data_IF_941030387598
#
_entry.id   IF_941030387598
#
_cell.length_a   1.000
_cell.length_b   1.000
_cell.length_c   1.000
_cell.angle_alpha   90.00
_cell.angle_beta   90.00
_cell.angle_gamma   90.00
#
_symmetry.space_group_name_H-M   'P 1'
#
loop_
_entity.id
_entity.type
_entity.pdbx_description
1 polymer ?
#
# COMPACT_ATOMS: atom_id res chain seq x y z
N UNK A 1 2.62 -18.95 2.53
CA UNK A 1 1.74 -18.18 2.85
C UNK A 1 2.08 -17.34 1.59
N UNK A 2 0.67 -17.72 0.59
CA UNK A 2 1.20 -16.68 -0.52
C UNK A 2 0.69 -15.59 -0.41
N UNK A 3 1.03 -14.28 -1.53
CA UNK A 3 0.97 -13.15 -1.58
C UNK A 3 -1.24 -13.12 -1.75
N UNK A 4 -1.52 -14.14 -2.23
CA UNK A 4 -3.29 -13.95 -2.21
C UNK A 4 -3.63 -14.24 -1.25
N UNK A 5 -3.43 -15.70 -0.34
CA UNK A 5 -3.66 -15.90 1.13
C UNK A 5 -3.72 -14.24 2.16
N UNK A 6 -2.14 -13.54 1.65
CA UNK A 6 -2.35 -12.95 3.01
C UNK A 6 -2.75 -11.60 2.69
N UNK A 7 -2.93 -11.06 1.21
CA UNK A 7 -3.99 -10.52 0.96
C UNK A 7 -5.67 -10.31 1.34
N UNK A 8 -6.32 -11.77 1.24
CA UNK A 8 -7.14 -12.12 1.70
C UNK A 8 -7.98 -12.10 3.11
N UNK A 9 -6.76 -12.27 4.33
CA UNK A 9 -6.95 -12.09 5.68
C UNK A 9 -6.54 -10.62 5.93
N UNK A 10 -6.08 -9.81 5.50
CA UNK A 10 -5.79 -8.53 5.61
C UNK A 10 -7.71 -7.51 5.71
N UNK A 11 -7.48 -6.86 6.54
CA UNK A 11 -8.73 -5.97 6.33
C UNK A 11 -8.35 -4.57 6.32
N UNK A 12 -9.48 -3.45 6.43
CA UNK A 12 -8.75 -2.22 6.03
C UNK A 12 -7.93 -1.62 7.00
N UNK A 13 -8.41 -1.80 8.68
CA UNK A 13 -7.45 -1.57 9.65
C UNK A 13 -6.41 -2.37 9.36
N UNK A 14 -6.43 -3.40 9.21
CA UNK A 14 -4.79 -3.83 8.81
C UNK A 14 -3.77 -2.94 7.95
N UNK A 15 -4.99 -2.54 6.48
CA UNK A 15 -3.50 -2.38 6.23
C UNK A 15 -3.16 -0.57 6.66
N UNK A 16 -4.75 0.20 6.93
CA UNK A 16 -4.27 1.16 7.44
C UNK A 16 -2.92 1.53 8.79
N UNK A 17 -3.05 0.21 9.22
CA UNK A 17 -1.87 -0.05 10.30
C UNK A 17 -0.40 0.01 9.55
N UNK A 18 -0.56 -1.14 9.05
CA UNK A 18 0.66 -0.88 7.70
C UNK A 18 1.37 0.27 7.40
N UNK A 19 0.14 1.12 6.64
CA UNK A 19 0.28 2.54 5.95
C UNK A 19 1.24 3.29 7.14
N UNK A 20 0.77 3.31 8.28
CA UNK A 20 0.85 4.09 9.40
C UNK A 20 2.19 3.57 10.06
N UNK A 21 2.76 2.49 10.04
CA UNK A 21 3.94 1.52 10.40
C UNK A 21 4.85 2.06 8.92
N UNK A 22 4.70 2.69 8.47
CA UNK A 22 5.51 2.67 7.23
C UNK A 22 5.86 4.37 6.96
N UNK A 23 5.18 5.45 7.92
CA UNK A 23 5.16 6.32 8.28
C UNK A 23 4.18 7.49 7.33
N UNK A 24 2.86 6.66 6.98
CA UNK A 24 2.43 7.49 5.61
C UNK A 24 1.80 8.55 6.39
N UNK A 25 1.17 9.53 5.41
CA UNK A 25 0.31 10.93 6.14
C UNK A 25 -0.30 10.65 5.00
N UNK A 26 -2.02 10.51 6.28
CA UNK A 26 -2.89 10.60 5.99
C UNK A 26 -3.43 12.17 5.27
N UNK A 27 -3.81 12.08 4.04
CA UNK A 27 -4.52 14.03 3.52
C UNK A 27 -6.03 13.70 3.52
N UNK A 28 -6.20 12.72 3.37
CA UNK A 28 -7.79 12.64 2.79
C UNK A 28 -8.32 10.75 3.62
N UNK A 29 -9.40 10.62 3.90
CA UNK A 29 -10.22 9.87 4.54
C UNK A 29 -11.71 9.87 4.14
N UNK A 30 -12.09 8.84 3.69
CA UNK A 30 -13.74 9.29 3.74
C UNK A 30 -14.47 7.61 3.64
N UNK A 31 -15.04 6.84 3.54
CA UNK A 31 -16.21 5.80 3.72
C UNK A 31 -15.42 4.86 2.40
N UNK A 32 -15.15 6.08 1.30
CA UNK A 32 -14.61 5.15 0.14
C UNK A 32 -13.23 4.75 0.21
N UNK A 33 -12.29 5.80 0.22
CA UNK A 33 -11.13 5.85 -0.44
C UNK A 33 -10.03 6.90 0.82
N UNK A 34 -8.85 6.61 1.06
CA UNK A 34 -8.12 7.52 1.43
C UNK A 34 -7.08 7.99 0.77
N UNK A 35 -6.20 9.10 0.57
CA UNK A 35 -5.46 9.53 -0.16
C UNK A 35 -4.16 9.59 0.86
N UNK A 36 -2.43 9.12 0.70
CA UNK A 36 -1.55 9.37 1.06
C UNK A 36 -0.74 10.00 0.58
N UNK A 37 0.40 10.17 0.79
CA UNK A 37 1.62 10.49 0.36
C UNK A 37 2.20 9.22 -0.25
N UNK A 38 2.78 9.34 -1.42
CA UNK A 38 3.35 8.05 -2.06
C UNK A 38 4.69 7.46 -1.67
N UNK A 39 4.31 6.53 -0.38
CA UNK A 39 5.19 5.91 0.24
C UNK A 39 5.92 5.05 -0.43
N UNK A 40 4.97 4.66 -1.89
CA UNK A 40 5.51 3.34 -2.44
C UNK A 40 6.71 3.86 -3.23
N UNK A 41 7.47 4.54 -3.13
CA UNK A 41 8.66 5.08 -4.44
C UNK A 41 9.17 6.07 -2.83
N UNK A 42 9.21 6.30 -1.96
CA UNK A 42 9.40 7.02 -1.07
C UNK A 42 9.04 8.86 -1.34
N UNK A 43 7.92 8.87 -2.49
CA UNK A 43 7.33 10.36 -2.79
C UNK A 43 6.93 11.54 -0.99
N UNK A 44 6.48 12.59 -1.54
CA UNK A 44 6.05 13.12 -0.65
C UNK A 44 4.56 13.91 -0.79
N UNK A 45 3.63 13.81 -2.21
CA UNK A 45 2.77 14.29 -2.83
C UNK A 45 1.50 13.41 -2.18
N UNK A 46 0.96 13.52 -2.04
CA UNK A 46 -0.71 13.16 -1.77
C UNK A 46 -0.97 12.77 -3.02
N UNK A 47 -0.55 11.63 -3.79
CA UNK A 47 -0.95 10.93 -4.52
C UNK A 47 -1.23 9.04 -4.61
N UNK A 48 -1.06 8.86 -3.71
CA UNK A 48 -1.39 7.30 -3.09
C UNK A 48 -2.41 7.17 -3.26
N UNK A 49 -3.35 6.58 -3.68
CA UNK A 49 -5.22 6.64 -3.54
C UNK A 49 -5.21 4.91 -3.13
N UNK A 50 -5.68 4.85 -1.98
CA UNK A 50 -6.50 3.13 -1.74
C UNK A 50 -7.76 3.59 -1.94
N UNK A 51 -8.57 2.40 -3.08
CA UNK A 51 -9.99 2.19 -2.95
C UNK A 51 -10.60 1.21 -2.11
N UNK A 52 -11.27 1.29 -1.40
CA UNK A 52 -11.86 0.34 -0.28
C UNK A 52 -12.38 -0.89 -0.53
N UNK A 53 -13.27 -0.60 -1.91
CA UNK A 53 -14.58 -1.10 -2.44
C UNK A 53 -13.45 -2.31 -2.93
N UNK A 54 -12.71 -2.16 -3.68
CA UNK A 54 -11.19 -3.12 -4.56
C UNK A 54 -10.09 -3.35 -3.53
N UNK A 55 -10.15 -2.77 -2.50
CA UNK A 55 -8.65 -2.77 -1.74
C UNK A 55 -7.05 -2.87 -2.54
N UNK A 56 -7.80 -1.64 -3.44
CA UNK A 56 -6.72 -1.63 -4.13
C UNK A 56 -5.57 -0.55 -4.08
N UNK A 57 -5.03 -0.05 -4.65
CA UNK A 57 -3.88 1.53 -4.54
C UNK A 57 -3.63 1.79 -5.98
N UNK A 58 -3.36 3.06 -6.25
CA UNK A 58 -3.28 3.90 -7.41
C UNK A 58 -2.39 4.89 -6.89
N UNK A 59 -1.55 4.66 -7.57
CA UNK A 59 -0.11 5.88 -7.14
C UNK A 59 0.09 6.77 -8.56
N UNK A 60 -0.64 7.93 -8.58
CA UNK A 60 -0.77 8.87 -9.98
C UNK A 60 0.28 9.64 -10.13
N UNK A 61 1.27 9.30 -9.67
CA UNK A 61 3.08 9.56 -10.50
C UNK A 61 3.66 8.56 -10.96
N UNK A 62 3.86 7.53 -10.45
CA UNK A 62 5.03 6.42 -10.91
C UNK A 62 4.70 4.86 -11.22
N UNK A 63 3.71 4.48 -9.97
CA UNK A 63 3.93 3.51 -9.73
C UNK A 63 2.70 2.87 -10.58
N UNK A 64 1.43 3.56 -11.00
CA UNK A 64 0.32 3.37 -11.32
C UNK A 64 -0.35 2.44 -10.13
N UNK A 65 -1.19 1.28 -10.86
CA UNK A 65 -2.01 0.50 -9.94
C UNK A 65 -1.19 -0.50 -9.07
N UNK A 66 -1.11 -0.88 -8.01
CA UNK A 66 -0.77 -1.24 -6.92
C UNK A 66 -1.50 -2.05 -5.49
N UNK A 67 -1.26 -3.35 -5.11
CA UNK A 67 -2.18 -3.99 -4.10
C UNK A 67 -1.04 -3.41 -2.66
N UNK A 68 -1.27 -3.75 -1.37
CA UNK A 68 -0.76 -3.41 -0.50
C UNK A 68 0.37 -4.07 -0.31
N UNK A 69 0.96 -5.17 -0.98
CA UNK A 69 2.31 -6.15 -1.34
C UNK A 69 2.85 -4.96 -2.18
N UNK A 70 2.46 -4.32 -3.35
CA UNK A 70 3.52 -3.81 -4.64
C UNK A 70 3.79 -2.76 -3.66
N UNK A 71 2.89 -1.93 -2.43
CA UNK A 71 3.33 -0.84 -1.68
C UNK A 71 4.60 -0.91 -0.85
N UNK A 72 4.11 -1.73 0.02
CA UNK A 72 5.15 -2.70 0.89
C UNK A 72 6.45 -2.90 0.29
N UNK A 73 6.33 -3.46 -0.97
CA UNK A 73 7.55 -3.51 -1.88
C UNK A 73 8.54 -2.56 -2.17
N UNK A 74 7.66 -1.68 -2.95
CA UNK A 74 7.77 -0.07 -3.07
C UNK A 74 8.40 0.40 -1.97
N UNK A 75 7.94 0.48 -0.44
CA UNK A 75 8.15 1.21 0.35
C UNK A 75 9.72 0.82 1.11
N UNK A 76 9.79 -0.30 1.14
CA UNK A 76 11.02 -1.50 1.51
C UNK A 76 12.26 -1.51 0.23
N UNK A 77 11.85 -1.07 -1.33
CA UNK A 77 13.07 -0.93 -1.59
C UNK A 77 12.95 -2.96 -2.76
N UNK A 78 12.30 -3.70 -2.16
CA UNK A 78 12.36 -4.77 -2.43
C UNK A 78 12.44 -5.33 -3.90
N UNK A 79 12.93 -5.98 -4.54
CA UNK A 79 12.72 -6.15 -6.27
C UNK A 79 11.60 -7.79 -6.09
N UNK A 80 11.09 -7.87 -7.05
CA UNK A 80 9.98 -8.91 -7.56
C UNK A 80 10.78 -10.30 -6.79
N UNK A 81 11.64 -10.83 -6.94
CA UNK A 81 12.16 -11.89 -6.26
C UNK A 81 12.26 -11.97 -5.04
N UNK A 82 12.06 -10.62 -4.35
CA UNK A 82 12.53 -10.43 -3.01
C UNK A 82 10.94 -10.49 -2.10
N UNK A 83 9.64 -10.33 -2.91
CA UNK A 83 8.45 -10.01 -2.51
C UNK A 83 7.95 -10.96 -1.75
N UNK A 84 9.06 -12.54 -1.25
CA UNK A 84 8.55 -13.21 -0.06
C UNK A 84 9.10 -12.34 1.28
N UNK A 85 10.03 -11.76 1.34
CA UNK A 85 10.25 -10.95 2.35
C UNK A 85 8.85 -9.65 2.70
N UNK A 86 8.62 -8.90 1.74
CA UNK A 86 7.26 -7.99 1.93
C UNK A 86 6.09 -8.85 2.25
N UNK A 87 5.63 -9.95 2.43
CA UNK A 87 5.05 -10.86 3.02
C UNK A 87 5.16 -11.07 4.32
N UNK A 88 6.21 -11.27 4.46
CA UNK A 88 6.95 -11.87 6.09
C UNK A 88 7.22 -10.71 7.00
N UNK A 89 6.86 -9.30 6.47
CA UNK A 89 7.24 -7.97 7.33
C UNK A 89 5.92 -8.32 7.79
#
# INVERSE_FOLDING_TARGET
MTAQELKSKLTEDDIKKLLELMGATFYYEDDDMWITDTICHHGTKPKLYFYKDSMSFHCYTECGQLDIIGVVMGYKGYEQEEFQKAINW
#
